data_IF_516068740031
#
_entry.id   IF_516068740031
#
_cell.length_a   1.000
_cell.length_b   1.000
_cell.length_c   1.000
_cell.angle_alpha   90.00
_cell.angle_beta   90.00
_cell.angle_gamma   90.00
#
_symmetry.space_group_name_H-M   'P 1'
#
loop_
_entity.id
_entity.type
_entity.pdbx_description
1 polymer ?
#
# COMPACT_ATOMS: atom_id res chain seq x y z
N UNK A 1 1.24 6.18 -19.09
CA UNK A 1 1.02 7.44 -19.62
C UNK A 1 1.72 8.41 -18.39
N UNK A 2 2.03 9.23 -18.26
CA UNK A 2 2.61 10.40 -17.27
C UNK A 2 1.60 11.03 -16.74
N UNK A 3 0.72 11.02 -15.69
CA UNK A 3 -0.08 12.10 -15.26
C UNK A 3 0.44 13.30 -14.54
N UNK A 4 1.64 13.26 -14.50
CA UNK A 4 2.47 14.22 -13.37
C UNK A 4 3.13 14.63 -14.03
N UNK A 5 3.28 15.46 -14.79
CA UNK A 5 4.86 16.51 -15.46
C UNK A 5 5.96 16.83 -14.33
N UNK A 6 5.95 16.90 -13.21
CA UNK A 6 6.42 16.76 -11.93
C UNK A 6 6.47 15.58 -10.95
N UNK A 7 7.67 15.22 -10.02
CA UNK A 7 7.18 14.94 -8.83
C UNK A 7 6.66 15.33 -7.73
N UNK A 8 5.69 14.94 -7.64
CA UNK A 8 4.94 15.51 -6.61
C UNK A 8 5.20 15.37 -5.39
N UNK A 9 5.77 16.22 -4.75
CA UNK A 9 6.36 16.75 -3.28
C UNK A 9 5.23 16.10 -2.09
N UNK A 10 3.85 15.62 -2.10
CA UNK A 10 3.30 15.15 -1.37
C UNK A 10 2.39 13.91 -1.62
N UNK A 11 3.48 13.06 -1.49
CA UNK A 11 2.96 11.52 -1.90
C UNK A 11 2.33 10.58 -0.68
N UNK A 12 2.83 10.88 0.74
CA UNK A 12 1.62 10.82 1.74
C UNK A 12 0.28 11.19 1.11
N UNK A 13 0.07 11.93 0.95
CA UNK A 13 -1.44 12.64 0.74
C UNK A 13 -1.33 12.37 -0.51
N UNK A 14 -1.20 12.12 -1.66
CA UNK A 14 -1.37 11.52 -2.77
C UNK A 14 -2.04 10.33 -2.46
N UNK A 15 -1.28 8.93 -1.83
CA UNK A 15 -1.33 7.85 -2.01
C UNK A 15 -2.70 8.01 -1.21
N UNK A 16 -2.52 8.18 0.41
CA UNK A 16 -4.25 8.52 0.85
C UNK A 16 -5.20 9.06 0.06
N UNK A 17 -4.99 10.04 -0.52
CA UNK A 17 -6.41 10.03 -1.30
C UNK A 17 -6.47 9.53 -2.48
N UNK A 18 -5.55 8.37 -2.89
CA UNK A 18 -5.47 7.30 -3.92
C UNK A 18 -6.27 5.97 -3.13
N UNK A 19 -6.53 6.44 -1.88
CA UNK A 19 -6.79 5.16 -1.04
C UNK A 19 -8.43 5.55 -0.98
N UNK A 20 -8.47 6.94 -0.17
CA UNK A 20 -9.74 7.17 0.25
C UNK A 20 -10.76 7.45 -1.35
N UNK A 21 -10.49 7.86 -2.52
CA UNK A 21 -11.08 7.61 -3.55
C UNK A 21 -11.06 6.28 -4.16
N UNK A 22 -10.77 5.43 -4.03
CA UNK A 22 -11.42 3.98 -4.42
C UNK A 22 -12.14 3.57 -3.38
N UNK A 23 -12.43 3.49 -1.73
CA UNK A 23 -13.07 3.56 -1.08
C UNK A 23 -14.65 4.39 -1.63
N UNK A 24 -14.72 5.10 -2.55
CA UNK A 24 -16.05 6.08 -2.90
C UNK A 24 -16.23 6.99 -2.24
N UNK A 25 -15.11 7.91 -1.17
CA UNK A 25 -15.23 8.93 -0.90
C UNK A 25 -14.98 10.08 -1.64
N UNK A 26 -15.89 10.97 -1.67
CA UNK A 26 -15.99 12.41 -2.66
C UNK A 26 -14.95 13.07 -2.33
N UNK A 27 -14.38 13.92 -3.46
CA UNK A 27 -13.39 15.04 -3.26
C UNK A 27 -13.31 16.05 -1.91
N UNK A 28 -14.32 16.37 -1.98
CA UNK A 28 -14.73 17.08 -0.40
C UNK A 28 -14.23 16.38 0.84
N UNK A 29 -15.17 15.17 0.34
CA UNK A 29 -14.68 14.14 1.86
C UNK A 29 -13.42 13.73 1.95
N UNK A 30 -12.33 13.65 0.62
CA UNK A 30 -11.24 13.10 0.87
C UNK A 30 -10.54 14.58 1.38
N UNK A 31 -10.55 15.79 1.03
CA UNK A 31 -9.74 17.04 1.43
C UNK A 31 -9.96 17.10 2.87
N UNK A 32 -11.35 16.79 3.32
CA UNK A 32 -11.54 17.26 5.06
C UNK A 32 -10.69 15.84 5.55
N UNK A 33 -10.37 14.81 5.42
CA UNK A 33 -9.98 13.63 6.12
C UNK A 33 -8.54 14.32 5.82
N UNK A 34 -8.09 14.73 4.59
CA UNK A 34 -6.47 15.16 4.46
C UNK A 34 -6.32 16.27 5.88
N UNK A 35 -7.00 17.15 6.29
CA UNK A 35 -6.79 17.88 6.56
C UNK A 35 -7.28 17.92 8.19
N UNK A 36 -7.56 17.01 8.76
CA UNK A 36 -7.54 16.58 9.79
C UNK A 36 -6.33 15.56 10.03
N UNK A 37 -5.81 14.63 9.82
CA UNK A 37 -4.46 14.34 9.71
C UNK A 37 -3.22 15.13 9.98
N UNK A 38 -2.75 15.07 11.29
CA UNK A 38 -1.27 15.59 11.79
C UNK A 38 -0.18 15.68 10.75
N UNK A 39 -0.02 14.64 10.23
CA UNK A 39 0.88 14.65 10.20
C UNK A 39 1.16 15.07 7.82
N UNK A 40 -0.47 15.25 7.38
CA UNK A 40 -0.27 15.92 6.42
C UNK A 40 -0.23 17.21 5.85
N UNK A 41 0.56 17.54 4.80
CA UNK A 41 0.25 18.80 4.21
C UNK A 41 -0.95 19.22 4.16
N UNK A 42 -1.40 20.42 4.10
CA UNK A 42 -2.70 20.96 3.38
C UNK A 42 -3.28 21.19 1.70
N UNK A 43 -3.56 19.73 1.19
CA UNK A 43 -4.12 19.62 -0.30
C UNK A 43 -5.14 20.57 -0.09
N UNK A 44 -5.09 21.60 -1.38
CA UNK A 44 -5.80 22.12 -2.67
C UNK A 44 -6.62 21.54 -2.87
N UNK A 45 -7.99 21.91 -3.02
CA UNK A 45 -9.11 20.93 -3.73
C UNK A 45 -8.67 20.93 -5.27
N UNK A 46 -8.45 21.95 -5.70
CA UNK A 46 -7.92 22.15 -6.58
C UNK A 46 -6.88 20.77 -7.87
N UNK A 47 -6.19 20.47 -6.50
CA UNK A 47 -5.16 19.62 -6.40
C UNK A 47 -5.53 18.34 -7.14
N UNK A 48 -6.41 18.14 -5.39
CA UNK A 48 -7.42 16.29 -5.58
C UNK A 48 -8.23 16.36 -6.60
N UNK A 49 -8.80 17.62 -7.66
CA UNK A 49 -9.43 17.18 -8.66
C UNK A 49 -8.31 16.71 -9.66
N UNK A 50 -7.36 17.41 -9.92
CA UNK A 50 -5.84 17.27 -10.57
C UNK A 50 -5.52 15.61 -10.73
N UNK A 51 -5.47 15.30 -9.02
CA UNK A 51 -5.39 13.61 -9.07
C UNK A 51 -5.79 12.92 -9.45
N UNK A 52 -7.67 13.46 -9.17
CA UNK A 52 -8.46 12.26 -9.73
C UNK A 52 -8.44 11.94 -10.68
N UNK A 53 -7.81 12.87 -11.68
CA UNK A 53 -8.31 12.82 -13.47
C UNK A 53 -7.08 11.74 -13.49
N UNK A 54 -5.73 11.70 -12.72
CA UNK A 54 -4.87 10.66 -12.51
C UNK A 54 -5.66 9.37 -11.82
N UNK A 55 -6.20 9.13 -10.84
CA UNK A 55 -6.39 7.74 -10.65
C UNK A 55 -7.43 7.37 -11.53
N UNK A 56 -8.20 8.49 -12.20
CA UNK A 56 -9.29 7.05 -13.10
C UNK A 56 -8.60 6.99 -14.42
N UNK A 57 -7.31 6.64 -14.79
CA UNK A 57 -6.36 7.27 -15.73
C UNK A 57 -5.42 5.73 -15.48
N UNK A 58 -5.30 5.21 -14.15
CA UNK A 58 -5.01 3.87 -13.36
C UNK A 58 -5.84 2.38 -13.93
N UNK A 59 -4.55 1.82 -14.29
CA UNK A 59 -5.04 0.59 -14.77
C UNK A 59 -6.33 -0.16 -13.92
N UNK A 60 -7.59 -1.04 -14.60
CA UNK A 60 -8.63 -1.39 -13.05
C UNK A 60 -8.29 -2.84 -12.49
N UNK A 61 -6.76 -3.23 -13.05
CA UNK A 61 -6.18 -4.53 -12.04
C UNK A 61 -5.55 -3.75 -10.76
N UNK A 62 -5.31 -2.73 -11.21
CA UNK A 62 -4.16 -1.96 -10.01
C UNK A 62 -5.02 -1.02 -9.05
N UNK A 63 -6.61 -0.60 -9.76
CA UNK A 63 -7.59 -0.19 -8.81
C UNK A 63 -7.97 -1.01 -7.96
N UNK A 64 -8.58 -2.45 -8.31
CA UNK A 64 -8.82 -3.39 -7.86
C UNK A 64 -7.88 -4.10 -6.59
N UNK A 65 -6.22 -4.31 -7.07
CA UNK A 65 -5.31 -4.01 -6.13
C UNK A 65 -5.59 -3.51 -4.78
N UNK A 66 -5.49 -2.43 -4.81
CA UNK A 66 -5.33 -1.09 -3.84
C UNK A 66 -6.60 -0.96 -3.52
N UNK A 67 -8.11 -1.66 -3.61
CA UNK A 67 -9.11 -1.35 -2.95
C UNK A 67 -8.93 -2.24 -1.48
N UNK A 68 -9.68 -2.05 -0.86
CA UNK A 68 -10.36 -2.54 0.50
C UNK A 68 -10.07 -4.13 0.01
N UNK A 69 -9.00 -4.95 0.77
CA UNK A 69 -8.90 -6.35 0.45
C UNK A 69 -10.54 -6.95 0.52
N UNK A 70 -10.72 -8.00 0.21
CA UNK A 70 -12.05 -8.98 0.29
C UNK A 70 -11.19 -9.94 0.80
N UNK A 71 -11.85 -10.65 1.55
CA UNK A 71 -11.67 -12.19 1.76
C UNK A 71 -11.94 -13.25 0.72
N UNK A 72 -13.26 -12.60 -0.09
CA UNK A 72 -14.02 -13.91 -0.42
C UNK A 72 -13.14 -13.59 -2.28
N UNK A 73 -12.64 -12.88 -2.23
CA UNK A 73 -11.50 -12.78 -3.79
C UNK A 73 -10.25 -13.16 -3.46
N UNK A 74 -9.57 -14.41 -2.56
CA UNK A 74 -8.08 -14.24 -2.66
C UNK A 74 -7.39 -14.68 -3.92
N UNK A 75 -8.05 -15.03 -5.02
CA UNK A 75 -7.41 -15.34 -6.35
C UNK A 75 -7.50 -14.18 -7.15
N UNK A 76 -7.76 -13.20 -7.00
CA UNK A 76 -7.73 -12.15 -7.79
C UNK A 76 -6.28 -11.45 -7.03
N UNK A 77 -5.77 -11.55 -5.79
CA UNK A 77 -4.79 -11.63 -5.52
C UNK A 77 -3.58 -12.41 -5.36
N UNK A 78 -3.58 -13.59 -6.11
CA UNK A 78 -2.81 -14.44 -6.64
C UNK A 78 -2.49 -15.49 -5.10
N UNK A 79 -3.70 -15.15 -4.33
CA UNK A 79 -3.08 -16.13 -3.02
C UNK A 79 -3.92 -17.10 -2.58
N UNK A 80 -3.44 -17.93 -2.60
CA UNK A 80 -4.03 -19.58 -1.97
C UNK A 80 -5.11 -19.78 -0.74
N UNK A 81 -6.24 -20.20 -1.47
CA UNK A 81 -7.20 -20.22 -0.25
C UNK A 81 -6.63 -21.22 1.41
N UNK A 82 -5.67 -22.23 1.11
CA UNK A 82 -5.36 -22.30 1.66
C UNK A 82 -4.76 -21.78 2.90
N UNK A 83 -4.16 -20.64 2.95
CA UNK A 83 -3.84 -19.01 3.41
C UNK A 83 -4.79 -18.65 4.09
N UNK A 84 -6.00 -18.37 3.91
CA UNK A 84 -7.28 -18.06 4.34
C UNK A 84 -7.14 -17.64 6.02
N UNK A 85 -6.85 -18.72 6.72
CA UNK A 85 -7.13 -18.64 8.50
C UNK A 85 -5.72 -17.91 8.56
N UNK A 86 -4.68 -17.57 8.02
CA UNK A 86 -3.60 -16.52 8.64
C UNK A 86 -4.24 -15.25 8.19
N UNK A 87 -4.97 -14.74 6.66
CA UNK A 87 -5.23 -13.66 6.35
C UNK A 87 -6.43 -12.97 7.24
N UNK A 88 -6.96 -14.04 7.57
CA UNK A 88 -8.63 -13.35 8.16
C UNK A 88 -8.23 -12.73 9.70
N UNK A 89 -6.69 -13.67 10.50
CA UNK A 89 -6.41 -12.59 11.34
C UNK A 89 -5.77 -11.30 11.33
N UNK A 90 -5.05 -11.43 10.29
CA UNK A 90 -4.32 -10.19 9.71
C UNK A 90 -5.30 -9.14 9.39
N UNK A 91 -5.99 -9.68 8.53
CA UNK A 91 -7.01 -8.79 7.88
C UNK A 91 -8.57 -7.57 8.85
N UNK A 92 -7.84 -8.56 10.20
CA UNK A 92 -9.08 -7.75 11.48
C UNK A 92 -7.80 -7.20 12.03
N UNK A 93 -6.88 -6.75 12.38
CA UNK A 93 -5.59 -6.36 13.00
C UNK A 93 -5.73 -4.77 12.46
N UNK A 94 -6.08 -4.48 10.58
CA UNK A 94 -5.71 -3.21 9.75
C UNK A 94 -7.62 -2.97 10.19
N UNK A 95 -7.53 -1.66 10.01
CA UNK A 95 -8.72 -0.81 9.50
C UNK A 95 -8.95 -0.86 8.36
N UNK A 96 -9.27 -1.47 7.31
CA UNK A 96 -9.41 -1.86 5.96
C UNK A 96 -8.62 -1.70 4.84
N UNK A 97 -7.45 -2.67 5.45
CA UNK A 97 -6.31 -2.38 4.50
C UNK A 97 -6.41 -2.93 2.97
N UNK A 98 -5.45 -2.23 2.13
CA UNK A 98 -5.55 -2.61 0.54
C UNK A 98 -5.63 -4.10 0.47
N UNK A 99 -5.32 -4.27 -0.90
CA UNK A 99 -5.49 -5.69 -1.25
C UNK A 99 -4.19 -5.96 -1.86
N UNK A 100 -3.16 -4.71 -2.41
CA UNK A 100 -1.66 -4.93 -2.44
C UNK A 100 -1.03 -5.18 -1.20
N UNK A 101 -1.18 -4.55 -0.01
CA UNK A 101 -0.67 -4.20 1.41
C UNK A 101 -0.82 -5.83 1.94
N UNK A 102 -2.40 -6.57 2.05
CA UNK A 102 -2.34 -7.66 2.31
C UNK A 102 -1.91 -8.27 1.54
N UNK A 103 -1.50 -8.85 -0.09
CA UNK A 103 -0.72 -9.57 -0.79
C UNK A 103 0.91 -9.07 -0.39
N UNK A 104 1.72 -7.87 0.13
CA UNK A 104 2.68 -8.00 0.56
C UNK A 104 3.39 -8.58 1.85
N UNK A 105 2.17 -8.82 3.05
CA UNK A 105 1.91 -9.20 4.07
C UNK A 105 2.25 -11.11 4.50
N UNK A 106 1.29 -11.54 3.14
CA UNK A 106 1.70 -12.42 2.72
C UNK A 106 2.63 -13.09 1.99
N UNK A 107 3.23 -12.25 0.90
CA UNK A 107 4.38 -12.55 0.42
C UNK A 107 5.46 -12.80 1.80
N UNK A 108 5.50 -11.88 2.05
CA UNK A 108 6.44 -11.73 3.94
C UNK A 108 6.76 -12.50 4.63
N UNK A 109 5.64 -13.12 4.64
CA UNK A 109 4.98 -14.47 6.03
C UNK A 109 6.09 -15.98 5.58
N UNK A 110 5.85 -15.83 4.02
CA UNK A 110 6.23 -17.38 3.37
C UNK A 110 7.53 -16.71 3.55
N UNK A 111 8.80 -15.98 3.51
CA UNK A 111 10.03 -15.93 3.88
C UNK A 111 10.32 -16.23 4.94
N UNK A 112 9.74 -15.73 6.47
CA UNK A 112 10.24 -15.86 7.67
C UNK A 112 8.93 -16.73 8.23
N UNK A 113 9.13 -17.69 9.61
CA UNK A 113 8.07 -18.19 9.95
C UNK A 113 7.38 -16.84 11.46
N UNK A 114 6.03 -16.62 10.96
CA UNK A 114 5.62 -15.35 11.63
C UNK A 114 5.70 -15.30 13.04
N UNK A 115 5.87 -16.56 13.75
CA UNK A 115 6.42 -16.38 15.28
C UNK A 115 7.51 -15.99 15.71
N UNK A 116 8.95 -15.43 14.69
CA UNK A 116 9.84 -15.71 14.84
C UNK A 116 9.99 -13.79 13.69
N UNK A 117 8.63 -12.94 13.19
CA UNK A 117 8.73 -12.15 13.12
C UNK A 117 8.09 -10.89 14.03
N UNK A 118 8.97 -9.79 14.06
CA UNK A 118 8.50 -8.77 14.77
C UNK A 118 7.53 -7.99 14.15
N UNK A 119 6.46 -8.28 14.37
CA UNK A 119 4.99 -7.91 13.85
C UNK A 119 5.18 -6.54 12.68
N UNK A 120 5.70 -5.60 14.14
CA UNK A 120 5.76 -3.98 13.75
C UNK A 120 7.14 -4.03 12.25
N UNK A 121 7.88 -5.04 11.87
CA UNK A 121 9.06 -5.06 10.95
C UNK A 121 7.94 -5.40 10.29
N UNK A 122 7.57 -6.68 10.00
CA UNK A 122 6.87 -7.23 9.03
C UNK A 122 5.70 -6.34 8.14
N UNK A 123 5.01 -5.44 8.42
CA UNK A 123 4.24 -4.56 8.70
C UNK A 123 4.37 -3.32 7.96
N UNK A 124 5.94 -2.56 8.81
CA UNK A 124 6.58 -1.62 7.80
C UNK A 124 6.99 -2.51 6.49
N UNK A 125 7.75 -3.26 6.40
CA UNK A 125 8.39 -3.57 5.64
C UNK A 125 7.04 -4.25 4.30
N UNK A 126 6.06 -4.74 3.89
CA UNK A 126 4.77 -4.77 3.42
C UNK A 126 4.42 -3.48 3.26
N UNK A 127 4.21 -2.29 3.90
CA UNK A 127 4.32 -0.89 3.39
C UNK A 127 5.09 -0.33 2.73
N UNK A 128 6.03 -0.73 2.78
CA UNK A 128 7.38 -0.25 1.90
C UNK A 128 6.99 -0.67 0.61
N UNK A 129 7.28 -2.06 0.43
CA UNK A 129 6.93 -2.52 -0.64
C UNK A 129 5.51 -1.89 -1.93
N UNK A 130 4.36 -2.07 -0.70
CA UNK A 130 3.05 -1.47 -1.36
C UNK A 130 3.22 0.18 -1.92
N UNK A 131 3.85 0.93 -1.10
CA UNK A 131 4.57 2.35 -1.64
C UNK A 131 5.26 2.21 -3.01
N UNK A 132 6.41 1.57 -2.92
CA UNK A 132 7.08 0.86 -4.10
C UNK A 132 6.34 0.78 -5.31
N UNK A 133 5.24 -0.11 -5.21
CA UNK A 133 4.43 -0.42 -6.39
C UNK A 133 3.43 0.78 -6.60
N UNK A 134 3.22 1.42 -6.04
CA UNK A 134 2.39 2.95 -5.85
C UNK A 134 3.18 4.02 -6.93
N UNK A 135 4.50 3.74 -6.02
CA UNK A 135 5.32 4.91 -6.73
C UNK A 135 5.68 4.67 -8.42
N UNK A 136 5.75 3.41 -8.70
CA UNK A 136 6.03 3.24 -9.94
C UNK A 136 4.11 3.20 -10.89
N UNK A 137 3.50 2.51 -10.15
CA UNK A 137 2.35 2.66 -11.10
C UNK A 137 1.98 4.41 -11.28
N UNK A 138 2.26 5.54 -10.40
CA UNK A 138 1.79 6.51 -10.37
C UNK A 138 3.25 7.55 -11.57
N UNK A 139 4.25 6.49 -11.48
CA UNK A 139 5.57 7.40 -12.66
C UNK A 139 6.41 8.40 -11.45
N UNK A 140 6.18 8.09 -9.79
CA UNK A 140 6.82 8.87 -9.03
C UNK A 140 8.26 8.26 -9.25
N UNK A 141 9.04 8.70 -8.54
CA UNK A 141 10.46 8.70 -8.44
C UNK A 141 10.27 7.61 -6.86
N UNK A 142 11.32 6.33 -6.77
CA UNK A 142 10.76 5.61 -5.97
C UNK A 142 11.71 5.80 -4.54
N UNK A 143 11.34 5.65 -3.68
CA UNK A 143 11.54 6.07 -2.15
C UNK A 143 12.91 5.11 -1.60
N UNK A 144 12.50 3.82 -1.75
CA UNK A 144 12.97 2.68 -1.48
C UNK A 144 13.54 2.03 -3.12
N UNK A 145 14.90 1.41 -3.37
CA UNK A 145 14.96 0.79 -4.75
C UNK A 145 14.32 -0.70 -4.16
N UNK A 146 13.36 -1.43 -5.51
CA UNK A 146 13.54 -2.66 -5.03
C UNK A 146 14.57 -4.39 -4.67
N UNK A 147 15.68 -3.12 -5.09
CA UNK A 147 17.15 -4.13 -4.38
C UNK A 147 17.59 -3.61 -2.58
N UNK A 148 17.09 -2.28 -2.45
CA UNK A 148 17.15 -2.13 -1.20
C UNK A 148 16.56 -2.92 -0.40
N UNK A 149 15.15 -3.10 -0.64
CA UNK A 149 14.14 -3.68 0.02
C UNK A 149 14.09 -5.35 0.52
N UNK A 150 14.74 -5.38 -1.24
CA UNK A 150 15.04 -7.17 -0.70
C UNK A 150 16.28 -7.21 0.03
N UNK A 151 17.22 -6.62 0.02
CA UNK A 151 18.41 -6.55 1.25
C UNK A 151 17.88 -6.46 2.73
N UNK A 152 17.08 -5.52 2.81
CA UNK A 152 16.54 -5.27 4.06
C UNK A 152 15.63 -6.72 4.81
N UNK A 153 14.95 -6.94 4.09
CA UNK A 153 13.95 -8.73 3.67
C UNK A 153 14.93 -9.63 4.00
N UNK A 154 16.11 -9.36 3.54
CA UNK A 154 17.45 -10.59 4.05
C UNK A 154 17.53 -9.98 5.14
N UNK A 155 17.90 -8.85 5.76
CA UNK A 155 18.49 -8.57 6.81
C UNK A 155 17.45 -9.60 8.28
N UNK A 156 16.14 -8.75 7.97
CA UNK A 156 14.87 -9.34 8.76
C UNK A 156 14.87 -10.79 8.92
N UNK A 157 15.17 -10.90 7.77
CA UNK A 157 14.69 -12.53 8.07
C UNK A 157 15.57 -13.75 8.61
N UNK A 158 17.29 -13.09 8.18
CA UNK A 158 18.44 -13.96 8.48
C UNK A 158 19.34 -13.21 9.55
N UNK A 159 18.94 -12.53 10.25
CA UNK A 159 19.93 -12.03 11.24
C UNK A 159 19.27 -12.80 12.82
N UNK A 160 18.28 -13.75 12.94
CA UNK A 160 18.10 -14.74 14.15
C UNK A 160 19.28 -15.83 13.98
N UNK A 161 20.45 -15.79 12.88
CA UNK A 161 21.36 -16.92 12.96
C UNK A 161 22.82 -16.39 13.72
N UNK A 162 22.64 -15.50 14.43
CA UNK A 162 23.89 -15.08 14.91
C UNK A 162 23.76 -14.99 16.77
N UNK A 163 23.34 -16.58 17.23
CA UNK A 163 23.40 -16.97 18.32
C UNK A 163 24.74 -17.96 18.99
#
# INVERSE_FOLDING_TARGET
MNCFEQPIQHKKELFFAWQEWLKGSSTLAIANLLGMHQDFDAIPIQTLELWKVCFEKISKVDQEEDKVFRWDKMEQYDIPWGDSSFLLRISQAYENPSGRLIKWIWRLSKIKDLEQWEIENLLRLAEKYTNHEREIMFTQPVTDTIEDLNEEVSREALDDHTG
#
